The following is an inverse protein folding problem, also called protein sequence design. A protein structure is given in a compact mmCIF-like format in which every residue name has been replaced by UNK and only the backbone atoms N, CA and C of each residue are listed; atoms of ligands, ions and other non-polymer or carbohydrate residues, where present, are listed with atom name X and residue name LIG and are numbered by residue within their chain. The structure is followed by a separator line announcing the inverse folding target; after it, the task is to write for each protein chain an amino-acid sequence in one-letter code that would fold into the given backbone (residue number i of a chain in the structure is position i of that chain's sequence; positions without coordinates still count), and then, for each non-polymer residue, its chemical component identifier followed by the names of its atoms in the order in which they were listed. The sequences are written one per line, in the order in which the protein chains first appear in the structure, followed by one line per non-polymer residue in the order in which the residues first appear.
data_IF_364106142044
#
_entry.id   IF_364106142044
#
_cell.length_a   1.000
_cell.length_b   1.000
_cell.length_c   1.000
_cell.angle_alpha   90.00
_cell.angle_beta   90.00
_cell.angle_gamma   90.00
#
_symmetry.space_group_name_H-M   'P 1'
#
loop_
_entity.id
_entity.type
_entity.pdbx_description
1 polymer ?
#
# COMPACT_ATOMS: atom_id res chain seq x y z
N UNK A 1 4.62 14.42 3.77
CA UNK A 1 3.73 14.44 4.81
C UNK A 1 4.02 13.99 6.36
N UNK A 2 3.59 14.41 7.11
CA UNK A 2 4.37 13.90 8.82
C UNK A 2 3.73 12.58 8.66
N UNK A 3 4.55 11.80 9.84
CA UNK A 3 4.13 10.09 10.54
C UNK A 3 2.79 10.52 10.79
N UNK A 4 2.29 11.10 11.41
CA UNK A 4 1.11 10.66 11.69
C UNK A 4 -0.50 11.27 10.63
N UNK A 5 0.13 11.84 9.91
CA UNK A 5 -0.64 11.84 8.48
C UNK A 5 -0.60 10.77 7.83
N UNK A 6 0.69 10.14 7.42
CA UNK A 6 1.38 9.13 6.32
C UNK A 6 0.18 7.77 7.70
N UNK A 7 0.21 7.14 8.27
CA UNK A 7 -0.32 6.69 9.39
C UNK A 7 -1.65 6.58 9.05
N UNK A 8 -2.40 7.99 9.11
CA UNK A 8 -4.07 8.02 8.91
C UNK A 8 -4.10 7.70 7.68
N UNK A 9 -3.63 8.44 7.09
CA UNK A 9 -3.44 7.85 5.35
C UNK A 9 -3.88 6.53 4.85
N UNK A 10 -2.65 5.24 5.49
CA UNK A 10 -2.50 4.08 5.16
C UNK A 10 -3.77 3.32 6.13
N UNK A 11 -4.50 3.77 7.40
CA UNK A 11 -5.27 3.02 7.79
C UNK A 11 -6.60 3.12 7.18
N UNK A 12 -6.95 4.78 6.65
CA UNK A 12 -8.02 4.84 5.44
C UNK A 12 -7.79 3.75 4.14
N UNK A 13 -6.57 3.95 3.97
CA UNK A 13 -6.88 2.90 2.48
C UNK A 13 -6.72 1.69 3.08
N UNK A 14 -6.26 1.14 3.77
CA UNK A 14 -6.29 -0.41 4.48
C UNK A 14 -7.89 -0.67 4.45
N UNK A 15 -8.45 0.59 5.69
CA UNK A 15 -9.96 0.41 5.84
C UNK A 15 -11.12 0.29 4.25
N UNK A 16 -10.88 0.66 3.51
CA UNK A 16 -11.66 1.09 1.89
C UNK A 16 -11.02 0.07 0.64
N UNK A 17 -10.07 -0.67 1.15
CA UNK A 17 -9.41 -1.44 -0.19
C UNK A 17 -10.45 -2.99 -0.49
N UNK A 18 -11.73 -2.95 0.10
CA UNK A 18 -12.29 -4.00 0.31
C UNK A 18 -13.67 -3.30 -1.15
N UNK A 19 -13.90 -1.90 -1.03
CA UNK A 19 -14.35 -1.66 -1.81
C UNK A 19 -13.81 -1.14 -3.41
N UNK A 20 -13.49 -1.50 -3.44
CA UNK A 20 -12.15 -1.57 -5.20
C UNK A 20 -13.56 -2.00 -5.99
N UNK A 21 -13.55 -1.58 -7.03
CA UNK A 21 -14.25 -2.08 -8.29
C UNK A 21 -13.58 -2.32 -9.44
N UNK A 22 -13.52 -3.04 -10.27
CA UNK A 22 -12.58 -3.01 -11.48
C UNK A 22 -12.23 -2.12 -12.62
N UNK A 23 -13.15 -0.80 -12.23
CA UNK A 23 -13.08 0.55 -12.65
C UNK A 23 -12.11 1.26 -12.15
N UNK A 24 -11.97 0.99 -10.60
CA UNK A 24 -11.33 1.92 -9.90
C UNK A 24 -10.05 1.70 -9.27
N UNK A 25 -9.97 0.15 -9.50
CA UNK A 25 -8.53 -0.38 -8.42
C UNK A 25 -7.31 0.10 -8.62
N UNK A 26 -7.14 0.05 -10.01
CA UNK A 26 -6.32 0.17 -10.74
C UNK A 26 -5.64 1.45 -10.05
N UNK A 27 -6.07 3.06 -10.56
CA UNK A 27 -5.54 4.16 -10.00
C UNK A 27 -5.70 4.74 -8.81
N UNK A 28 -6.63 3.25 -7.32
CA UNK A 28 -6.13 3.50 -6.02
C UNK A 28 -4.96 2.48 -5.97
N UNK A 29 -4.74 1.52 -6.14
CA UNK A 29 -3.38 1.10 -6.03
C UNK A 29 -2.64 1.81 -6.58
N UNK A 30 -2.11 2.20 -7.77
CA UNK A 30 -1.36 3.10 -8.08
C UNK A 30 -1.21 4.14 -7.37
N UNK A 31 -2.18 4.57 -6.67
CA UNK A 31 -2.20 6.03 -5.50
C UNK A 31 -1.23 5.45 -4.34
N UNK A 32 -1.38 4.12 -4.14
CA UNK A 32 -0.93 3.54 -2.72
C UNK A 32 0.19 3.59 -3.22
N UNK A 33 1.18 3.25 -3.85
CA UNK A 33 2.56 3.09 -4.77
C UNK A 33 3.63 3.93 -4.48
N UNK A 34 2.74 4.64 -4.98
CA UNK A 34 3.51 6.34 -4.94
C UNK A 34 3.63 6.98 -3.84
N UNK A 35 2.48 6.85 -3.03
CA UNK A 35 2.58 7.02 -1.38
C UNK A 35 3.45 6.34 -1.00
N UNK A 36 3.61 4.72 -0.82
CA UNK A 36 4.59 4.33 -0.60
C UNK A 36 5.85 4.20 -0.33
N UNK A 37 6.26 4.88 -1.89
CA UNK A 37 7.23 4.93 -2.65
C UNK A 37 7.62 6.25 -1.74
N UNK A 38 7.43 7.14 -2.23
CA UNK A 38 7.52 8.48 -2.14
C UNK A 38 7.90 9.10 -0.47
N UNK A 39 6.59 8.94 0.19
CA UNK A 39 6.36 9.36 1.93
C UNK A 39 6.54 8.21 2.52
N UNK A 40 6.63 6.53 2.03
CA UNK A 40 6.98 5.72 3.39
C UNK A 40 8.65 5.40 2.87
N UNK A 41 9.37 5.31 2.23
CA UNK A 41 10.45 5.79 1.74
C UNK A 41 11.76 6.52 2.76
N UNK A 42 10.87 8.12 2.23
CA UNK A 42 10.87 9.24 3.20
C UNK A 42 11.06 8.95 5.10
N UNK A 43 9.69 8.64 5.36
CA UNK A 43 9.50 8.52 6.86
C UNK A 43 10.02 7.24 7.58
N UNK A 44 10.36 5.91 6.42
CA UNK A 44 11.39 4.93 7.42
C UNK A 44 13.05 5.99 7.50
N UNK A 45 13.60 6.49 6.63
CA UNK A 45 14.98 6.86 7.19
C UNK A 45 14.71 8.04 7.75
N UNK A 46 13.59 9.02 7.96
CA UNK A 46 13.63 9.85 8.86
C UNK A 46 13.09 9.24 10.49
N UNK A 47 12.79 8.70 10.50
CA UNK A 47 12.47 7.64 11.80
C UNK A 47 13.13 6.17 12.05
N UNK A 48 13.67 6.02 11.42
CA UNK A 48 14.34 4.40 11.33
C UNK A 48 13.24 3.13 11.73
N UNK A 49 12.33 3.78 11.31
CA UNK A 49 11.08 2.35 11.02
C UNK A 49 11.28 0.87 10.99
N UNK A 50 12.48 0.95 10.34
CA UNK A 50 12.86 -0.62 9.28
C UNK A 50 11.85 -1.13 8.28
N UNK A 51 11.07 0.11 7.86
CA UNK A 51 10.28 -0.33 6.43
C UNK A 51 10.47 -0.75 5.18
N UNK A 52 11.95 -0.71 5.48
CA UNK A 52 13.04 -1.23 3.52
C UNK A 52 12.23 -2.73 2.79
N UNK A 53 12.48 -3.45 3.54
CA UNK A 53 11.81 -4.60 3.45
C UNK A 53 10.62 -5.18 2.67
N UNK A 54 9.51 -4.04 3.45
CA UNK A 54 8.10 -4.41 3.68
C UNK A 54 8.02 -3.43 1.86
N UNK A 55 8.98 -2.41 1.93
CA UNK A 55 8.74 -0.96 0.96
C UNK A 55 9.10 -1.58 -0.37
N UNK A 56 10.28 -2.32 -0.31
CA UNK A 56 10.80 -3.24 -1.33
C UNK A 56 9.63 -4.35 -1.60
N UNK A 57 9.27 -5.41 -1.07
CA UNK A 57 7.99 -6.05 -1.55
C UNK A 57 6.61 -5.66 -1.87
N UNK A 58 6.45 -4.38 -1.39
CA UNK A 58 4.99 -3.05 -2.01
C UNK A 58 5.84 -3.27 -3.53
N UNK A 59 6.74 -2.41 -3.71
CA UNK A 59 7.08 -1.89 -4.95
C UNK A 59 7.41 -3.46 -5.97
N UNK A 60 7.43 -4.31 -5.65
CA UNK A 60 7.54 -5.59 -6.83
C UNK A 60 6.09 -5.70 -6.86
N UNK A 61 5.06 -5.66 -5.94
CA UNK A 61 4.12 -5.39 -7.06
C UNK A 61 3.82 -4.74 -8.21
N UNK A 62 3.94 -5.30 -9.10
CA UNK A 62 4.37 -5.01 -10.32
C UNK A 62 3.71 -4.22 -11.17
N UNK A 63 3.04 -2.98 -11.11
CA UNK A 63 2.21 -2.01 -11.45
C UNK A 63 1.35 -2.21 -13.29
N UNK A 64 2.53 -2.51 -13.67
CA UNK A 64 1.99 -3.48 -15.34
C UNK A 64 0.94 -4.44 -15.49
N UNK A 65 1.02 -4.65 -13.99
CA UNK A 65 0.18 -6.28 -14.26
C UNK A 65 -1.22 -5.73 -13.99
N UNK A 66 -1.48 -4.56 -13.30
CA UNK A 66 -2.83 -3.26 -12.63
C UNK A 66 -2.79 -3.43 -14.43
N UNK A 67 -2.49 -2.61 -15.05
CA UNK A 67 -2.81 -2.54 -16.66
C UNK A 67 -3.50 -3.55 -17.33
N UNK A 68 -5.02 -3.59 -17.27
CA UNK A 68 -5.45 -4.10 -18.06
C UNK A 68 -5.65 -5.87 -17.51
N UNK A 69 -7.04 -6.20 -17.09
CA UNK A 69 -7.42 -7.93 -17.69
C UNK A 69 -7.78 -8.71 -16.80
N UNK A 70 -7.30 -8.33 -15.54
CA UNK A 70 -7.75 -8.73 -14.01
C UNK A 70 -8.92 -9.47 -13.81
N UNK A 71 -9.01 -10.84 -13.57
CA UNK A 71 -10.36 -11.02 -13.75
C UNK A 71 -11.03 -11.12 -11.72
N UNK A 72 -12.17 -11.26 -11.51
CA UNK A 72 -12.26 -10.62 -10.49
C UNK A 72 -11.91 -11.40 -9.03
N UNK A 73 -11.05 -12.56 -9.22
CA UNK A 73 -10.88 -14.01 -8.38
C UNK A 73 -9.03 -13.02 -8.16
N UNK A 74 -8.63 -12.54 -9.28
CA UNK A 74 -7.33 -12.16 -9.46
C UNK A 74 -7.19 -10.82 -8.62
N UNK A 75 -8.22 -9.96 -8.67
CA UNK A 75 -8.30 -8.55 -8.02
C UNK A 75 -8.26 -8.80 -6.90
N UNK A 76 -9.31 -9.66 -5.95
CA UNK A 76 -9.45 -9.98 -5.02
C UNK A 76 -8.03 -10.54 -4.06
N UNK A 77 -7.49 -11.33 -4.81
CA UNK A 77 -6.08 -11.64 -4.74
C UNK A 77 -5.12 -10.65 -4.00
N UNK A 78 -5.27 -9.50 -5.42
CA UNK A 78 -4.29 -8.66 -5.32
C UNK A 78 -4.66 -7.92 -3.80
N UNK A 79 -5.99 -7.11 -4.09
CA UNK A 79 -6.55 -6.29 -2.82
C UNK A 79 -5.88 -7.09 -1.53
N UNK A 80 -5.70 -8.33 -1.55
CA UNK A 80 -5.79 -9.21 -0.46
C UNK A 80 -4.09 -9.09 -0.17
N UNK A 81 -3.52 -8.96 -1.04
CA UNK A 81 -1.85 -9.28 -0.50
C UNK A 81 -1.65 -6.94 -0.36
N UNK A 82 -2.07 -6.23 -0.94
CA UNK A 82 -1.62 -5.16 -0.71
C UNK A 82 -2.56 -4.97 0.74
N UNK A 83 -3.67 -5.44 1.22
CA UNK A 83 -4.07 -5.09 2.48
C UNK A 83 -3.36 -5.49 3.51
N UNK A 84 -2.63 -7.29 3.16
CA UNK A 84 -1.51 -7.63 3.99
C UNK A 84 -0.67 -6.46 4.30
N UNK A 85 0.38 -5.83 3.53
CA UNK A 85 1.34 -5.51 3.29
C UNK A 85 0.88 -3.93 4.01
N UNK A 86 0.10 -3.23 3.29
CA UNK A 86 -0.31 -2.35 4.53
C UNK A 86 -0.29 -2.44 5.99
N UNK A 87 -0.88 -3.95 6.13
CA UNK A 87 -1.40 -3.96 7.69
C UNK A 87 -0.31 -4.17 8.31
N UNK A 88 0.63 -4.81 7.56
CA UNK A 88 2.26 -4.82 8.49
C UNK A 88 3.18 -3.62 8.80
N UNK A 89 3.16 -2.86 7.68
CA UNK A 89 3.42 -1.49 7.94
C UNK A 89 2.67 -0.49 8.74
N UNK A 90 1.49 -0.29 9.08
CA UNK A 90 0.72 0.47 9.72
C UNK A 90 1.15 -0.41 11.20
N UNK A 91 1.22 -1.66 11.27
CA UNK A 91 1.37 -2.14 13.20
C UNK A 91 2.93 -1.92 12.97
N UNK A 92 3.96 -1.71 12.43
CA UNK A 92 5.25 -1.72 12.10
C UNK A 92 5.57 0.11 12.97
N UNK A 93 4.97 0.94 12.30
CA UNK A 93 4.39 2.19 12.92
C UNK A 93 4.01 2.70 14.19
N UNK A 94 2.87 1.38 14.24
CA UNK A 94 2.12 2.12 15.56
C UNK A 94 3.45 1.02 16.86
N UNK A 95 4.24 0.42 16.82
CA UNK A 95 4.96 -0.01 17.62
C UNK A 95 6.60 0.70 17.98
N UNK A 96 6.71 1.70 17.03
CA UNK A 96 7.73 2.56 17.57
C UNK A 96 6.72 3.80 18.33
#
# INVERSE_FOLDING_TARGET
MILIDFLNRLKYEYGTLDRLTADTYYGRLSSIFVLLELDGARLDAEYGLGLEKLLDRMGDINEDELENGLSADQLKALIHKVKLGLGLIINTIEQE
#
